data_IF_763755147370
#
_entry.id   IF_763755147370
#
_cell.length_a   1.000
_cell.length_b   1.000
_cell.length_c   1.000
_cell.angle_alpha   90.00
_cell.angle_beta   90.00
_cell.angle_gamma   90.00
#
_symmetry.space_group_name_H-M   'P 1'
#
loop_
_entity.id
_entity.type
_entity.pdbx_description
1 polymer ?
#
# COMPACT_ATOMS: atom_id res chain seq x y z
N UNK A 1 -28.66 12.83 59.18
CA UNK A 1 -28.05 13.13 58.04
C UNK A 1 -27.95 12.65 56.71
N UNK A 2 -27.56 12.93 55.72
CA UNK A 2 -28.17 12.45 54.52
C UNK A 2 -26.52 11.81 54.05
N UNK A 3 -26.99 10.63 53.55
CA UNK A 3 -26.20 10.03 52.34
C UNK A 3 -24.90 10.53 51.29
N UNK A 4 -23.92 10.10 52.20
CA UNK A 4 -22.64 10.08 51.46
C UNK A 4 -22.07 9.12 50.60
N UNK A 5 -23.08 8.13 50.74
CA UNK A 5 -22.65 7.10 50.15
C UNK A 5 -22.83 6.71 48.31
N UNK A 6 -22.64 7.30 47.65
CA UNK A 6 -23.65 7.44 46.30
C UNK A 6 -21.95 8.08 45.22
N UNK A 7 -20.96 8.44 46.05
CA UNK A 7 -19.82 8.98 45.44
C UNK A 7 -18.55 8.31 45.19
N UNK A 8 -18.56 7.06 45.96
CA UNK A 8 -17.32 6.11 45.66
C UNK A 8 -17.08 4.85 44.50
N UNK A 9 -16.35 4.92 44.20
CA UNK A 9 -15.60 4.28 42.92
C UNK A 9 -16.53 2.85 42.69
N UNK A 10 -16.69 2.50 42.26
CA UNK A 10 -17.47 1.32 42.01
C UNK A 10 -16.92 -0.14 42.73
N UNK A 11 -15.65 -0.41 42.89
CA UNK A 11 -14.69 -1.46 43.08
C UNK A 11 -14.40 -1.08 44.87
N UNK A 12 -15.09 0.17 45.09
CA UNK A 12 -15.01 -0.01 46.44
C UNK A 12 -16.42 -0.05 47.36
N UNK A 13 -17.46 -0.07 46.45
CA UNK A 13 -18.39 -0.53 46.99
C UNK A 13 -18.72 -1.91 47.26
N UNK A 14 -18.25 -2.74 46.82
CA UNK A 14 -18.10 -4.22 46.89
C UNK A 14 -17.54 -4.26 48.39
N UNK A 15 -16.19 -3.59 48.16
CA UNK A 15 -15.45 -4.02 49.61
C UNK A 15 -16.34 -3.23 50.94
N UNK A 16 -16.72 -2.05 50.84
CA UNK A 16 -17.53 -1.62 51.43
C UNK A 16 -19.00 -1.94 52.28
N UNK A 17 -19.58 -2.94 50.85
CA UNK A 17 -20.64 -4.36 51.30
C UNK A 17 -19.85 -5.42 51.66
N UNK A 18 -19.09 -5.93 52.04
CA UNK A 18 -18.36 -7.10 52.59
C UNK A 18 -17.79 -7.05 54.12
N UNK A 19 -17.18 -5.26 54.20
CA UNK A 19 -17.49 -4.87 55.59
C UNK A 19 -18.24 -4.49 56.42
N UNK A 20 -19.47 -3.80 55.80
CA UNK A 20 -20.65 -3.89 56.47
C UNK A 20 -21.43 -5.34 56.75
N UNK A 21 -20.94 -6.17 55.91
CA UNK A 21 -22.14 -7.26 56.12
C UNK A 21 -21.21 -8.22 57.39
N UNK A 22 -19.73 -7.84 57.75
CA UNK A 22 -19.37 -8.25 58.82
C UNK A 22 -19.20 -7.74 59.63
N UNK A 23 -19.11 -6.37 59.92
CA UNK A 23 -20.12 -5.58 61.36
C UNK A 23 -21.59 -5.71 61.86
N UNK A 24 -22.21 -6.62 60.30
CA UNK A 24 -23.52 -6.70 60.92
C UNK A 24 -23.16 -8.14 61.73
N UNK A 25 -22.87 -9.41 61.08
CA UNK A 25 -22.68 -10.52 61.83
C UNK A 25 -21.72 -10.17 62.87
N UNK A 26 -21.02 -9.23 63.29
CA UNK A 26 -20.25 -8.60 64.27
C UNK A 26 -21.04 -8.50 65.93
N UNK A 27 -22.22 -7.63 65.00
CA UNK A 27 -23.41 -7.31 65.97
C UNK A 27 -24.06 -8.69 66.31
N UNK A 28 -24.44 -9.20 65.34
CA UNK A 28 -25.36 -10.43 65.50
C UNK A 28 -24.53 -11.32 66.86
N UNK A 29 -23.57 -11.69 66.76
CA UNK A 29 -22.93 -12.16 67.48
C UNK A 29 -23.17 -11.34 69.01
N UNK A 30 -22.29 -10.50 68.77
CA UNK A 30 -22.20 -9.97 70.61
C UNK A 30 -23.21 -9.33 70.62
N UNK A 31 -25.05 -9.71 70.39
CA UNK A 31 -26.11 -9.86 70.61
C UNK A 31 -26.33 -11.27 71.27
N UNK A 32 -26.08 -12.19 70.53
CA UNK A 32 -26.28 -13.24 70.97
C UNK A 32 -25.38 -13.76 72.06
N UNK A 33 -24.43 -13.34 72.45
CA UNK A 33 -23.30 -13.51 73.78
C UNK A 33 -24.29 -12.74 74.95
N UNK A 34 -24.63 -11.35 74.83
CA UNK A 34 -25.29 -11.00 75.98
C UNK A 34 -26.30 -11.27 76.51
N UNK A 35 -27.11 -12.05 75.50
CA UNK A 35 -28.62 -12.34 75.29
C UNK A 35 -28.67 -13.93 76.27
N UNK A 36 -27.49 -14.60 76.11
CA UNK A 36 -27.54 -15.98 76.61
C UNK A 36 -26.72 -16.05 77.80
N UNK A 37 -26.60 -15.49 79.18
CA UNK A 37 -26.23 -15.42 80.01
C UNK A 37 -27.01 -16.22 81.34
N UNK A 38 -27.18 -17.98 80.29
CA UNK A 38 -27.74 -19.10 81.09
C UNK A 38 -28.04 -20.44 80.31
N UNK A 39 -27.47 -20.88 78.95
CA UNK A 39 -27.54 -22.18 79.02
C UNK A 39 -26.80 -22.09 78.01
N UNK A 40 -25.71 -23.27 77.94
CA UNK A 40 -25.13 -24.67 77.61
C UNK A 40 -24.28 -24.00 76.81
N UNK A 41 -22.58 -23.46 76.70
CA UNK A 41 -21.65 -23.65 75.60
C UNK A 41 -21.56 -24.26 74.75
N UNK A 42 -22.17 -25.53 74.57
CA UNK A 42 -21.85 -26.28 73.85
C UNK A 42 -22.42 -26.58 72.37
N UNK A 43 -23.18 -25.94 72.32
CA UNK A 43 -24.38 -25.99 71.30
C UNK A 43 -24.37 -24.79 70.01
N UNK A 44 -23.64 -23.46 70.68
CA UNK A 44 -23.26 -22.02 70.06
C UNK A 44 -21.75 -22.34 69.24
N UNK A 45 -20.86 -22.78 69.81
CA UNK A 45 -19.77 -23.29 68.56
C UNK A 45 -20.32 -24.54 68.09
N UNK A 46 -20.49 -24.93 67.71
CA UNK A 46 -20.74 -26.18 66.79
C UNK A 46 -21.80 -25.66 65.72
N UNK A 47 -22.84 -24.60 65.96
CA UNK A 47 -23.37 -23.83 64.79
C UNK A 47 -22.43 -22.87 64.44
N UNK A 48 -21.26 -22.28 65.31
CA UNK A 48 -20.90 -21.46 64.72
C UNK A 48 -19.94 -22.25 63.69
N UNK A 49 -19.23 -23.51 64.03
CA UNK A 49 -18.27 -23.63 62.93
C UNK A 49 -18.13 -24.64 61.99
N UNK A 50 -20.17 -24.91 61.98
CA UNK A 50 -20.75 -25.37 60.67
C UNK A 50 -21.42 -24.30 59.73
N UNK A 51 -21.01 -23.19 60.51
CA UNK A 51 -21.39 -21.79 59.71
C UNK A 51 -20.10 -21.24 58.34
N UNK A 52 -19.38 -21.34 59.84
CA UNK A 52 -17.97 -21.16 59.12
C UNK A 52 -17.36 -22.21 58.12
N UNK A 53 -17.42 -23.68 57.75
CA UNK A 53 -17.26 -24.37 57.06
C UNK A 53 -18.09 -24.49 55.80
N UNK A 54 -19.64 -24.33 56.28
CA UNK A 54 -20.43 -23.80 54.84
C UNK A 54 -19.69 -22.40 54.01
N UNK A 55 -19.56 -20.91 54.76
CA UNK A 55 -18.84 -20.19 54.13
C UNK A 55 -17.79 -20.34 53.71
N UNK A 56 -16.69 -21.05 53.83
CA UNK A 56 -15.43 -21.24 53.08
C UNK A 56 -15.78 -22.28 52.12
N UNK A 57 -16.61 -23.12 51.95
CA UNK A 57 -16.98 -23.99 51.00
C UNK A 57 -17.50 -22.66 49.83
N UNK A 58 -18.64 -22.48 49.96
CA UNK A 58 -19.03 -21.22 48.98
C UNK A 58 -18.05 -20.18 48.54
N UNK A 59 -17.16 -20.16 49.44
CA UNK A 59 -15.98 -18.93 48.87
C UNK A 59 -15.09 -19.69 48.17
N UNK A 60 -14.87 -21.08 48.28
CA UNK A 60 -13.99 -21.51 47.21
C UNK A 60 -14.84 -22.23 45.99
N UNK A 61 -15.91 -22.36 45.83
CA UNK A 61 -16.71 -22.32 44.46
C UNK A 61 -16.63 -21.17 43.89
N UNK A 62 -16.91 -19.72 44.28
CA UNK A 62 -16.91 -18.89 43.70
C UNK A 62 -15.96 -18.51 43.36
N UNK A 63 -14.57 -18.65 43.80
CA UNK A 63 -13.10 -18.35 43.26
C UNK A 63 -13.02 -19.45 41.78
N UNK A 64 -13.06 -20.62 42.37
CA UNK A 64 -12.77 -21.49 41.22
C UNK A 64 -14.13 -20.92 39.88
N UNK A 65 -15.40 -20.72 40.21
CA UNK A 65 -16.21 -20.24 38.97
C UNK A 65 -15.53 -19.34 38.35
N UNK A 66 -15.11 -17.90 39.22
CA UNK A 66 -14.15 -17.06 39.04
C UNK A 66 -12.92 -17.04 37.93
N UNK A 67 -11.83 -18.17 38.43
CA UNK A 67 -10.97 -18.10 37.64
C UNK A 67 -11.24 -19.10 36.34
N UNK A 68 -12.15 -20.00 36.06
CA UNK A 68 -12.99 -20.41 34.93
C UNK A 68 -13.24 -19.38 34.20
N UNK A 69 -13.96 -18.33 34.47
CA UNK A 69 -14.40 -17.62 33.45
C UNK A 69 -13.49 -16.71 33.64
N UNK A 70 -12.01 -16.30 33.44
CA UNK A 70 -11.10 -15.56 34.09
C UNK A 70 -10.25 -16.49 32.51
N UNK A 71 -10.17 -17.56 32.74
CA UNK A 71 -8.80 -18.53 31.80
C UNK A 71 -10.10 -18.30 29.88
N UNK A 72 -11.67 -18.36 30.37
CA UNK A 72 -12.12 -18.94 29.29
C UNK A 72 -12.02 -17.32 28.54
N UNK A 73 -12.34 -15.90 29.10
CA UNK A 73 -12.48 -15.24 28.61
C UNK A 73 -10.86 -14.85 28.10
N UNK A 74 -9.60 -15.33 28.44
CA UNK A 74 -8.37 -15.36 27.83
C UNK A 74 -7.92 -16.05 26.54
N UNK A 75 -8.66 -17.16 26.60
CA UNK A 75 -9.00 -18.29 25.71
C UNK A 75 -9.16 -17.37 24.22
N UNK A 76 -10.64 -16.98 24.73
CA UNK A 76 -11.41 -16.04 23.63
C UNK A 76 -10.47 -15.08 23.07
N UNK A 77 -9.90 -14.12 23.43
CA UNK A 77 -9.46 -13.25 23.29
C UNK A 77 -8.20 -13.74 22.46
N UNK A 78 -7.48 -14.84 23.00
CA UNK A 78 -5.99 -15.61 21.90
C UNK A 78 -6.39 -15.98 20.45
N UNK A 79 -7.97 -16.56 20.67
CA UNK A 79 -8.51 -16.81 19.65
C UNK A 79 -8.96 -15.79 18.38
N UNK A 80 -9.08 -14.61 19.17
CA UNK A 80 -9.58 -13.32 18.26
C UNK A 80 -8.20 -12.73 17.41
N UNK A 81 -7.13 -12.74 18.63
CA UNK A 81 -6.06 -12.08 18.10
C UNK A 81 -5.32 -13.12 16.95
N UNK A 82 -5.44 -14.79 16.86
CA UNK A 82 -4.97 -15.08 16.18
C UNK A 82 -6.01 -15.29 14.81
N UNK A 83 -6.71 -15.12 14.69
CA UNK A 83 -7.92 -14.89 13.51
C UNK A 83 -7.80 -13.39 13.29
N UNK A 84 -7.00 -12.32 13.62
CA UNK A 84 -7.20 -11.06 13.16
C UNK A 84 -5.65 -11.29 12.85
N UNK A 85 -3.91 -11.88 13.30
CA UNK A 85 -3.34 -12.14 12.79
C UNK A 85 -2.94 -12.74 11.31
N UNK A 86 -3.76 -13.91 11.20
CA UNK A 86 -4.31 -14.89 10.12
C UNK A 86 -4.73 -14.11 8.91
N UNK A 87 -5.87 -12.72 9.18
CA UNK A 87 -6.01 -11.70 8.28
C UNK A 87 -5.13 -11.11 7.76
N UNK A 88 -4.36 -10.10 9.12
CA UNK A 88 -3.42 -9.56 8.20
C UNK A 88 -2.38 -10.24 7.59
N UNK A 89 -1.95 -11.54 8.13
CA UNK A 89 -1.06 -12.65 7.03
C UNK A 89 -1.38 -12.57 5.58
N UNK A 90 -3.07 -12.75 5.80
CA UNK A 90 -3.94 -13.15 3.71
C UNK A 90 -3.50 -12.04 3.68
N UNK A 91 -3.99 -10.76 4.05
CA UNK A 91 -3.80 -9.25 3.15
C UNK A 91 -2.32 -8.90 3.02
N UNK A 92 -1.28 -8.94 3.63
CA UNK A 92 0.18 -9.19 3.07
C UNK A 92 0.66 -10.30 2.03
N UNK A 93 0.19 -11.86 2.31
CA UNK A 93 0.57 -12.63 1.21
C UNK A 93 -0.53 -12.04 0.11
N UNK A 94 -1.74 -11.90 0.28
CA UNK A 94 -2.45 -10.84 -1.43
C UNK A 94 -1.61 -9.25 -1.51
N UNK A 95 -1.38 -8.54 -0.98
CA UNK A 95 -0.46 -7.52 -1.70
C UNK A 95 1.10 -7.59 -2.25
N UNK A 96 1.82 -9.13 -1.59
CA UNK A 96 3.36 -9.42 -2.44
C UNK A 96 2.64 -10.37 -3.65
N UNK A 97 1.61 -10.84 -3.93
CA UNK A 97 1.43 -11.45 -4.94
C UNK A 97 0.46 -10.70 -5.94
N UNK A 98 -0.21 -9.69 -5.94
CA UNK A 98 -0.34 -8.56 -7.07
C UNK A 98 1.04 -7.76 -7.24
N UNK A 99 1.99 -7.74 -6.55
CA UNK A 99 3.53 -6.97 -6.68
C UNK A 99 3.94 -8.05 -7.67
N UNK A 100 4.17 -9.25 -7.41
CA UNK A 100 4.68 -10.30 -7.81
C UNK A 100 3.90 -10.37 -9.53
N UNK A 101 2.73 -10.14 -9.37
CA UNK A 101 1.67 -10.27 -10.39
C UNK A 101 2.32 -8.68 -11.76
N UNK A 102 2.61 -8.13 -11.42
CA UNK A 102 2.75 -7.01 -12.16
C UNK A 102 4.02 -6.79 -12.34
N UNK A 103 4.79 -7.07 -11.59
CA UNK A 103 6.41 -7.57 -12.16
C UNK A 103 6.47 -8.47 -13.43
N UNK A 104 5.95 -9.46 -13.09
CA UNK A 104 5.91 -10.31 -14.29
C UNK A 104 5.19 -10.15 -15.46
N UNK A 105 3.94 -9.35 -14.94
CA UNK A 105 3.02 -8.83 -16.67
C UNK A 105 3.99 -7.60 -17.67
N UNK A 106 4.82 -6.67 -16.46
CA UNK A 106 5.88 -5.82 -16.80
C UNK A 106 7.16 -6.52 -17.56
N UNK A 107 7.46 -7.26 -16.91
CA UNK A 107 8.79 -8.37 -17.85
C UNK A 107 8.02 -8.80 -19.10
N UNK A 108 6.54 -9.62 -18.79
CA UNK A 108 6.36 -9.98 -20.07
C UNK A 108 5.94 -9.21 -21.26
N UNK A 109 5.59 -7.59 -20.74
CA UNK A 109 5.27 -6.75 -22.43
C UNK A 109 6.67 -5.86 -22.02
N UNK A 110 7.40 -6.30 -21.58
CA UNK A 110 9.05 -5.13 -21.43
C UNK A 110 9.60 -6.03 -23.28
N UNK A 111 9.82 -4.18 -23.90
CA UNK A 111 10.39 -4.47 -25.33
C UNK A 111 11.79 -4.41 -25.45
N UNK A 112 12.05 -6.22 -26.10
CA UNK A 112 13.62 -6.69 -26.21
C UNK A 112 13.94 -6.16 -27.36
N UNK A 113 14.77 -5.12 -26.94
CA UNK A 113 15.90 -4.96 -28.27
C UNK A 113 17.44 -5.41 -28.10
N UNK A 114 18.23 -5.65 -29.49
CA UNK A 114 19.39 -5.28 -29.72
C UNK A 114 19.49 -4.50 -28.56
N UNK A 115 21.32 -4.83 -28.47
CA UNK A 115 22.09 -3.94 -27.58
C UNK A 115 22.82 -2.32 -28.66
N UNK A 116 22.80 -2.68 -29.95
CA UNK A 116 22.73 -2.10 -31.25
C UNK A 116 21.39 -1.30 -31.35
N UNK A 117 20.45 -1.47 -30.99
CA UNK A 117 18.88 -0.97 -31.29
C UNK A 117 18.86 -0.09 -29.87
N UNK A 118 19.35 -0.50 -28.87
CA UNK A 118 18.86 0.56 -27.70
C UNK A 118 20.22 1.30 -27.17
N UNK A 119 21.68 0.89 -27.98
CA UNK A 119 22.38 2.02 -28.76
C UNK A 119 21.68 3.34 -29.34
N UNK A 120 21.09 2.84 -30.10
CA UNK A 120 21.31 3.77 -31.50
C UNK A 120 19.87 4.47 -30.81
N UNK A 121 18.38 3.93 -30.18
CA UNK A 121 17.97 4.78 -29.58
C UNK A 121 17.99 5.74 -28.42
N UNK A 122 19.34 5.24 -27.77
CA UNK A 122 19.59 6.30 -26.39
C UNK A 122 19.98 7.64 -27.10
N UNK A 123 21.06 7.53 -28.23
CA UNK A 123 21.53 8.56 -29.13
C UNK A 123 20.83 9.06 -29.62
N UNK A 124 19.90 8.72 -30.34
CA UNK A 124 18.70 9.53 -31.03
C UNK A 124 17.85 10.32 -30.44
N UNK A 125 17.26 9.42 -29.61
CA UNK A 125 16.23 10.74 -28.49
C UNK A 125 17.35 11.64 -27.68
N UNK A 126 18.56 11.25 -27.25
CA UNK A 126 19.27 12.55 -26.53
C UNK A 126 19.46 13.45 -27.79
N UNK A 127 19.88 13.16 -29.28
CA UNK A 127 20.16 14.00 -30.58
C UNK A 127 18.94 14.72 -30.86
N UNK A 128 17.30 14.56 -30.44
CA UNK A 128 16.26 15.31 -30.75
C UNK A 128 15.90 15.52 -30.07
N UNK A 129 15.80 15.21 -28.44
CA UNK A 129 15.06 16.12 -27.50
C UNK A 129 16.06 16.22 -26.16
N UNK A 130 17.32 17.45 -26.70
CA UNK A 130 18.19 17.38 -25.95
C UNK A 130 17.85 18.87 -24.99
N UNK A 131 17.48 18.45 -24.07
CA UNK A 131 16.99 19.78 -23.08
C UNK A 131 15.72 19.40 -22.25
N UNK A 132 14.98 18.72 -23.44
CA UNK A 132 13.75 18.21 -22.52
C UNK A 132 13.82 17.20 -21.58
N UNK A 133 12.46 17.53 -20.92
CA UNK A 133 12.55 16.72 -19.52
C UNK A 133 11.81 15.19 -20.29
N UNK A 134 12.35 14.05 -18.82
CA UNK A 134 12.19 12.70 -18.82
C UNK A 134 10.95 12.61 -19.77
N UNK A 135 9.34 13.03 -20.07
CA UNK A 135 8.41 12.92 -20.59
C UNK A 135 8.67 13.10 -22.16
N UNK A 136 9.36 14.32 -22.34
CA UNK A 136 9.59 14.99 -23.42
C UNK A 136 10.57 13.60 -24.48
N UNK A 137 11.75 13.60 -23.68
CA UNK A 137 12.29 12.05 -24.26
C UNK A 137 11.76 10.71 -24.56
N UNK A 138 10.56 10.57 -23.54
CA UNK A 138 9.82 9.22 -23.39
C UNK A 138 9.23 9.20 -24.86
N UNK A 139 8.54 10.74 -25.39
CA UNK A 139 7.45 10.43 -26.28
C UNK A 139 8.19 10.41 -27.37
N UNK A 140 9.20 10.89 -27.64
CA UNK A 140 10.34 10.84 -28.73
C UNK A 140 10.79 9.35 -29.05
N UNK A 141 10.85 9.08 -28.06
CA UNK A 141 11.18 6.94 -28.07
C UNK A 141 10.20 6.40 -28.17
N UNK A 142 9.07 6.59 -27.71
CA UNK A 142 7.55 5.97 -28.29
C UNK A 142 7.49 6.64 -30.02
N UNK A 143 7.53 6.85 -30.61
CA UNK A 143 7.43 7.90 -31.82
C UNK A 143 7.75 6.41 -32.50
N UNK A 144 9.25 6.16 -32.05
CA UNK A 144 10.44 5.42 -32.56
C UNK A 144 9.92 3.86 -32.53
N UNK A 145 9.37 3.75 -31.33
CA UNK A 145 9.17 2.02 -30.91
C UNK A 145 7.88 1.95 -32.25
N UNK A 146 6.49 2.62 -31.96
CA UNK A 146 5.79 3.02 -32.42
C UNK A 146 5.71 2.62 -33.76
N UNK A 147 6.55 3.40 -34.83
CA UNK A 147 7.00 2.87 -36.08
C UNK A 147 7.22 1.56 -36.40
N UNK A 148 8.34 1.07 -35.18
CA UNK A 148 9.21 -0.21 -35.09
C UNK A 148 7.77 -1.35 -35.69
N UNK A 149 7.10 -0.98 -34.37
CA UNK A 149 5.82 -2.00 -34.32
C UNK A 149 4.44 -1.60 -35.66
N UNK A 150 5.13 -0.57 -36.78
CA UNK A 150 3.79 -0.43 -37.93
C UNK A 150 4.31 -1.18 -38.48
N UNK A 151 3.81 -2.12 -39.61
CA UNK A 151 3.81 -2.18 -40.66
C UNK A 151 3.98 -1.29 -41.98
N UNK A 152 3.73 0.38 -41.93
CA UNK A 152 4.40 1.22 -42.45
C UNK A 152 6.17 1.86 -42.48
N UNK A 153 6.73 1.08 -41.45
CA UNK A 153 7.83 1.46 -41.40
C UNK A 153 8.76 0.25 -41.33
N UNK A 154 10.03 0.04 -41.33
CA UNK A 154 11.30 -0.84 -40.69
C UNK A 154 11.21 -0.90 -39.78
N UNK A 155 10.98 -2.67 -39.60
CA UNK A 155 11.03 -3.34 -38.23
C UNK A 155 12.31 -3.46 -37.14
N UNK A 156 13.40 -2.52 -37.23
CA UNK A 156 14.37 -1.95 -36.23
C UNK A 156 14.38 -0.84 -36.26
N UNK A 157 14.87 -0.48 -34.86
CA UNK A 157 15.44 0.95 -34.34
C UNK A 157 16.43 1.83 -35.52
N UNK A 158 17.43 0.74 -35.67
CA UNK A 158 18.33 1.57 -36.46
C UNK A 158 17.60 1.55 -37.64
N UNK A 159 17.34 0.73 -38.77
CA UNK A 159 16.28 0.59 -40.27
C UNK A 159 15.49 2.31 -39.75
N UNK A 160 14.47 2.47 -38.85
CA UNK A 160 13.90 3.66 -38.84
C UNK A 160 14.62 4.88 -38.83
N UNK A 161 15.70 5.35 -37.51
CA UNK A 161 16.30 5.83 -37.42
C UNK A 161 17.10 6.34 -38.51
N UNK A 162 17.93 5.67 -39.21
CA UNK A 162 18.47 5.92 -40.41
C UNK A 162 17.67 5.90 -41.49
N UNK A 163 16.48 6.00 -41.78
CA UNK A 163 16.15 6.19 -42.64
C UNK A 163 15.68 7.38 -43.41
N UNK A 164 15.86 7.18 -44.58
CA UNK A 164 16.54 8.55 -45.69
C UNK A 164 15.70 8.67 -47.11
N UNK A 165 15.30 9.49 -47.53
CA UNK A 165 14.21 9.45 -48.83
C UNK A 165 15.08 10.63 -49.60
N UNK A 166 16.11 10.30 -50.90
CA UNK A 166 16.72 10.98 -51.16
C UNK A 166 17.93 11.73 -50.32
N UNK A 167 17.71 12.91 -50.71
CA UNK A 167 18.51 13.91 -50.12
C UNK A 167 17.70 14.30 -48.15
N UNK A 168 16.79 13.60 -47.75
CA UNK A 168 16.08 13.62 -46.59
C UNK A 168 16.42 12.90 -45.66
N UNK A 169 16.90 12.88 -44.66
CA UNK A 169 16.71 11.67 -43.52
C UNK A 169 15.55 12.02 -42.75
N UNK A 170 15.08 11.08 -42.29
CA UNK A 170 13.64 10.96 -41.13
C UNK A 170 14.29 11.44 -39.97
N UNK A 171 15.48 11.26 -39.56
CA UNK A 171 15.66 12.57 -38.07
C UNK A 171 17.07 13.10 -38.73
N UNK A 172 16.64 14.86 -38.15
CA UNK A 172 17.58 15.80 -37.97
C UNK A 172 19.10 15.71 -38.16
N UNK A 173 19.34 14.90 -36.63
CA UNK A 173 20.25 14.98 -35.84
C UNK A 173 21.45 13.88 -37.05
N UNK A 174 21.10 13.19 -38.05
CA UNK A 174 21.74 12.06 -38.47
C UNK A 174 22.58 12.89 -39.94
N UNK A 175 21.31 13.70 -40.45
CA UNK A 175 22.29 14.55 -41.27
C UNK A 175 22.82 15.66 -40.85
N UNK A 176 22.60 16.53 -39.92
CA UNK A 176 23.56 17.88 -39.13
C UNK A 176 25.24 17.06 -38.37
N UNK A 177 24.67 15.77 -38.15
CA UNK A 177 25.67 14.88 -37.10
C UNK A 177 25.92 15.32 -35.61
N UNK A 178 24.47 15.86 -35.15
CA UNK A 178 24.10 15.54 -33.63
C UNK A 178 24.54 14.19 -33.44
N UNK A 179 23.87 13.13 -33.87
CA UNK A 179 23.57 12.17 -33.31
C UNK A 179 25.20 11.43 -32.90
N UNK A 180 26.06 11.50 -33.48
CA UNK A 180 27.59 11.42 -33.96
C UNK A 180 28.56 12.03 -32.50
N UNK A 181 27.77 13.27 -32.28
CA UNK A 181 28.65 14.01 -31.38
C UNK A 181 28.07 13.86 -29.60
N UNK A 182 27.03 13.46 -29.54
CA UNK A 182 26.18 13.17 -28.09
C UNK A 182 26.46 12.61 -27.41
N UNK A 183 26.51 13.00 -25.99
CA UNK A 183 27.06 12.22 -25.00
C UNK A 183 25.20 11.68 -24.61
N UNK A 184 25.04 10.41 -24.08
CA UNK A 184 23.86 10.22 -23.48
C UNK A 184 23.51 10.93 -22.21
N UNK A 185 22.12 11.70 -21.46
CA UNK A 185 22.49 12.17 -20.23
C UNK A 185 21.58 10.89 -19.28
N UNK A 186 21.97 11.08 -18.22
CA UNK A 186 20.87 9.81 -17.07
C UNK A 186 19.53 10.34 -17.63
N UNK A 187 19.02 11.40 -18.02
CA UNK A 187 17.12 11.29 -18.20
C UNK A 187 17.26 10.58 -19.30
N UNK A 188 18.05 10.52 -20.50
CA UNK A 188 17.60 10.24 -21.78
C UNK A 188 17.68 8.31 -21.08
N UNK A 189 19.03 7.66 -20.67
CA UNK A 189 18.63 6.41 -20.04
C UNK A 189 17.72 6.37 -19.45
N UNK A 190 16.86 7.27 -18.28
CA UNK A 190 15.90 6.93 -17.73
C UNK A 190 14.36 7.00 -18.27
N UNK A 191 14.59 7.98 -19.45
CA UNK A 191 13.22 7.89 -20.51
C UNK A 191 13.18 6.70 -21.17
N UNK A 192 14.37 6.26 -21.82
CA UNK A 192 14.37 4.87 -22.86
C UNK A 192 14.33 3.84 -21.80
N UNK A 193 14.32 3.47 -20.58
CA UNK A 193 14.28 2.27 -19.76
C UNK A 193 12.79 2.10 -19.39
N UNK A 194 11.92 3.72 -19.00
CA UNK A 194 10.73 3.62 -18.12
C UNK A 194 9.73 3.13 -19.99
N UNK A 195 10.42 3.42 -21.06
CA UNK A 195 9.26 3.31 -22.40
C UNK A 195 9.58 1.82 -22.65
N UNK A 196 10.92 1.30 -22.27
CA UNK A 196 11.24 -0.02 -22.87
C UNK A 196 10.06 -1.16 -21.86
N UNK A 197 10.46 -0.56 -20.57
CA UNK A 197 8.92 -0.90 -19.48
C UNK A 197 7.76 -1.43 -19.93
N UNK A 198 7.52 -0.67 -20.81
CA UNK A 198 6.16 -0.14 -21.34
C UNK A 198 5.81 0.94 -21.36
N UNK A 199 5.94 2.07 -20.81
CA UNK A 199 5.15 3.30 -20.58
C UNK A 199 5.16 4.17 -21.88
N UNK A 200 3.84 4.69 -22.52
CA UNK A 200 3.54 5.05 -23.38
C UNK A 200 2.92 6.25 -23.48
N UNK A 201 3.31 7.35 -23.51
CA UNK A 201 2.13 8.44 -23.11
C UNK A 201 2.14 9.81 -25.07
N UNK A 202 2.47 8.88 -25.56
CA UNK A 202 2.17 9.63 -27.38
C UNK A 202 1.34 9.50 -27.74
N UNK A 203 0.31 8.51 -27.54
CA UNK A 203 -1.78 8.01 -27.86
C UNK A 203 -1.32 7.47 -29.13
N UNK A 204 0.15 6.38 -29.79
CA UNK A 204 0.43 6.04 -30.93
C UNK A 204 0.67 7.04 -31.78
N UNK A 205 1.33 7.83 -31.12
CA UNK A 205 1.46 8.92 -32.57
C UNK A 205 2.84 8.17 -33.10
N UNK A 206 3.09 8.60 -34.56
CA UNK A 206 3.80 7.78 -35.71
C UNK A 206 4.76 8.56 -36.23
N UNK A 207 4.14 10.35 -35.59
CA UNK A 207 5.18 11.68 -35.96
C UNK A 207 5.56 13.02 -35.29
N UNK A 208 6.11 13.39 -35.08
CA UNK A 208 6.52 14.85 -34.23
C UNK A 208 6.57 15.98 -35.22
N UNK A 209 6.80 16.73 -34.87
CA UNK A 209 6.91 18.33 -35.37
C UNK A 209 7.50 19.56 -33.76
N UNK A 210 8.13 20.28 -34.56
CA UNK A 210 8.36 21.31 -33.91
C UNK A 210 7.91 22.79 -34.60
N UNK A 211 6.54 23.36 -34.73
CA UNK A 211 5.81 24.15 -35.63
C UNK A 211 6.64 25.27 -35.79
N UNK A 212 7.20 25.60 -34.91
CA UNK A 212 8.52 27.01 -34.95
C UNK A 212 9.36 26.98 -35.80
N UNK A 213 9.74 25.61 -36.07
CA UNK A 213 11.23 24.89 -36.63
C UNK A 213 10.88 24.22 -37.76
N UNK A 214 9.83 24.00 -37.98
CA UNK A 214 9.60 23.59 -39.86
C UNK A 214 9.23 24.53 -40.35
N UNK A 215 9.92 24.26 -41.83
CA UNK A 215 9.26 24.68 -42.89
C UNK A 215 7.65 24.98 -42.78
N UNK A 216 7.30 26.02 -43.71
CA UNK A 216 5.97 25.89 -43.94
C UNK A 216 5.51 24.92 -45.21
N UNK A 217 6.07 24.44 -45.96
CA UNK A 217 5.89 22.94 -46.34
C UNK A 217 5.22 21.99 -46.02
N UNK A 218 6.45 21.23 -44.70
CA UNK A 218 6.51 20.37 -43.98
C UNK A 218 4.95 20.54 -42.69
N UNK A 219 4.65 22.22 -42.21
CA UNK A 219 3.62 22.23 -41.69
C UNK A 219 2.19 22.09 -42.45
N UNK A 220 1.87 22.14 -43.47
CA UNK A 220 1.27 22.21 -43.88
C UNK A 220 0.30 20.73 -44.61
N UNK A 221 1.63 19.84 -44.99
CA UNK A 221 1.77 18.19 -45.21
C UNK A 221 1.36 18.10 -43.74
N UNK A 222 1.79 18.08 -42.57
CA UNK A 222 1.13 17.60 -41.29
C UNK A 222 -0.48 18.21 -41.00
N UNK A 223 -0.72 19.36 -41.06
CA UNK A 223 -1.86 19.49 -41.41
C UNK A 223 -2.88 19.10 -41.90
N UNK A 224 -2.24 18.72 -43.34
CA UNK A 224 -3.42 18.32 -44.16
C UNK A 224 -2.98 16.84 -44.25
N UNK A 225 -2.48 16.12 -43.85
CA UNK A 225 -2.46 14.60 -43.80
C UNK A 225 -2.40 13.92 -42.89
N UNK A 226 -2.07 14.36 -41.75
CA UNK A 226 -1.88 13.41 -40.51
C UNK A 226 -2.62 13.92 -39.40
N UNK A 227 -3.32 13.56 -38.32
CA UNK A 227 -4.45 13.39 -37.29
C UNK A 227 -3.83 14.03 -36.19
N UNK A 228 -3.49 14.90 -35.82
CA UNK A 228 -3.24 15.24 -34.35
C UNK A 228 -3.60 14.86 -33.07
N UNK A 229 -2.83 14.42 -32.46
CA UNK A 229 -2.60 13.71 -31.13
C UNK A 229 -2.72 14.23 -29.60
N UNK A 230 -1.16 14.77 -29.60
CA UNK A 230 -0.85 15.65 -28.25
C UNK A 230 -0.33 17.29 -28.78
N UNK A 231 0.12 18.15 -27.48
CA UNK A 231 1.53 19.05 -27.56
C UNK A 231 1.97 18.51 -26.74
N UNK A 232 3.04 18.47 -26.37
CA UNK A 232 4.01 18.77 -25.30
C UNK A 232 5.39 19.35 -25.41
N UNK A 233 5.89 20.24 -24.38
CA UNK A 233 6.70 21.00 -24.46
C UNK A 233 6.50 21.66 -25.76
N UNK A 234 8.02 21.53 -26.97
CA UNK A 234 7.56 22.65 -28.00
C UNK A 234 7.70 21.44 -29.25
N UNK A 235 6.65 20.51 -28.98
CA UNK A 235 6.10 19.49 -30.10
C UNK A 235 5.10 18.82 -30.37
N UNK A 236 4.62 19.10 -31.48
CA UNK A 236 3.19 18.80 -31.57
C UNK A 236 3.36 17.14 -32.32
N UNK A 237 2.80 16.07 -31.83
CA UNK A 237 2.61 14.90 -32.41
C UNK A 237 1.70 14.16 -33.30
N UNK A 238 1.07 13.09 -34.02
CA UNK A 238 0.85 13.02 -34.96
C UNK A 238 0.49 11.56 -34.94
N UNK A 239 -0.64 11.06 -35.92
CA UNK A 239 -1.08 9.72 -36.07
C UNK A 239 -1.27 9.65 -37.81
#
# INVERSE_FOLDING_TARGET
>A
MQNVYLFLPKRYRTVLGIVAAAMVTLQVLMGVVLFAGGRNEASLSVVYAKSQENFAADAEEITKATLVTAESNTVSKQILLDEQMEAIAAESVAAMQNDLAKETAREENRIQLSQTDKGVLLRIVEAEATGEDVTGKMLVANVILNRVNSDEFPDTVEKVVFQKSGKKYQFSPIRDGRYYKVSVSETTEEAVERVLDGEDYSQGALYFMSRRQANKRNVRWFDQSLTWLLEYGTHEFYK
#
